data_IF_147527496783
#
_entry.id   IF_147527496783
#
_cell.length_a   1.000
_cell.length_b   1.000
_cell.length_c   1.000
_cell.angle_alpha   90.00
_cell.angle_beta   90.00
_cell.angle_gamma   90.00
#
_symmetry.space_group_name_H-M   'P 1'
#
loop_
_entity.id
_entity.type
_entity.pdbx_description
1 polymer ?
#
# COMPACT_ATOMS: atom_id res chain seq x y z
N UNK A 1 34.33 -32.65 -17.48
CA UNK A 1 33.75 -31.65 -16.95
C UNK A 1 33.40 -30.56 -17.58
N UNK A 2 32.64 -30.84 -18.81
CA UNK A 2 32.88 -29.64 -20.07
C UNK A 2 31.45 -29.01 -19.65
N UNK A 3 31.83 -27.78 -18.72
CA UNK A 3 30.88 -26.41 -18.54
C UNK A 3 30.54 -25.72 -19.80
N UNK A 4 30.47 -26.33 -21.19
CA UNK A 4 30.41 -25.63 -22.25
C UNK A 4 28.58 -25.44 -21.68
N UNK A 5 27.91 -24.28 -21.56
CA UNK A 5 26.74 -24.03 -21.50
C UNK A 5 25.88 -24.57 -22.93
N UNK A 6 25.01 -25.48 -23.14
CA UNK A 6 24.48 -25.85 -23.45
C UNK A 6 23.55 -24.55 -23.74
N UNK A 7 24.03 -23.94 -24.80
CA UNK A 7 23.06 -22.48 -25.54
C UNK A 7 21.42 -22.64 -25.61
N UNK A 8 21.06 -24.15 -25.44
CA UNK A 8 19.70 -24.44 -25.44
C UNK A 8 19.05 -24.75 -24.16
N UNK A 9 19.98 -25.01 -23.51
CA UNK A 9 18.84 -25.08 -21.79
C UNK A 9 18.84 -23.51 -21.38
N UNK A 10 19.88 -23.07 -21.90
CA UNK A 10 20.54 -21.56 -21.00
C UNK A 10 18.87 -21.07 -21.87
N UNK A 11 19.22 -20.26 -22.88
CA UNK A 11 17.57 -20.44 -24.40
C UNK A 11 16.22 -20.54 -23.43
N UNK A 12 16.18 -21.83 -22.91
CA UNK A 12 14.84 -22.16 -22.46
C UNK A 12 14.89 -21.73 -21.03
N UNK A 13 15.73 -22.04 -20.06
CA UNK A 13 15.28 -21.10 -19.49
C UNK A 13 15.36 -19.70 -19.01
N UNK A 14 15.81 -19.16 -19.93
CA UNK A 14 15.08 -17.62 -20.13
C UNK A 14 13.84 -17.45 -20.49
N UNK A 15 13.37 -18.57 -21.71
CA UNK A 15 12.00 -18.18 -21.72
C UNK A 15 11.02 -18.34 -20.84
N UNK A 16 10.86 -19.37 -20.16
CA UNK A 16 10.42 -19.54 -18.64
C UNK A 16 10.21 -18.85 -17.59
N UNK A 17 11.42 -17.98 -17.51
CA UNK A 17 11.38 -17.04 -16.62
C UNK A 17 11.00 -15.66 -17.18
N UNK A 18 10.95 -15.29 -18.46
CA UNK A 18 10.18 -13.97 -18.63
C UNK A 18 8.31 -13.97 -17.94
N UNK A 19 7.88 -14.70 -18.04
CA UNK A 19 6.50 -14.47 -17.63
C UNK A 19 6.79 -14.51 -15.95
N UNK A 20 7.42 -14.57 -15.11
CA UNK A 20 7.72 -14.70 -13.85
C UNK A 20 8.39 -12.89 -13.39
N UNK A 21 9.24 -12.80 -14.47
CA UNK A 21 9.78 -11.83 -14.42
C UNK A 21 9.33 -10.38 -14.55
N UNK A 22 8.24 -10.46 -15.37
CA UNK A 22 7.02 -9.70 -15.66
C UNK A 22 6.09 -9.34 -14.12
N UNK A 23 6.07 -10.21 -13.82
CA UNK A 23 5.79 -9.86 -12.54
C UNK A 23 5.86 -9.47 -11.13
N UNK A 24 7.72 -9.37 -11.03
CA UNK A 24 8.40 -8.75 -10.62
C UNK A 24 8.28 -7.53 -10.58
N UNK A 25 7.99 -6.75 -12.25
CA UNK A 25 7.77 -5.49 -12.24
C UNK A 25 6.70 -4.81 -12.08
N UNK A 26 5.46 -5.50 -11.94
CA UNK A 26 4.06 -5.59 -11.39
C UNK A 26 4.40 -4.90 -9.57
N UNK A 27 4.85 -5.83 -9.04
CA UNK A 27 5.33 -6.14 -7.32
C UNK A 27 5.75 -4.51 -7.05
N UNK A 28 7.35 -4.50 -7.89
CA UNK A 28 7.85 -2.70 -7.68
C UNK A 28 7.18 -2.25 -7.54
N UNK A 29 5.94 -2.05 -9.04
CA UNK A 29 5.47 -0.63 -9.05
C UNK A 29 4.27 -0.96 -7.70
N UNK A 30 3.87 -1.62 -7.29
CA UNK A 30 3.35 -1.78 -6.06
C UNK A 30 3.98 -1.51 -5.09
N UNK A 31 4.84 -1.58 -4.91
CA UNK A 31 5.70 -1.59 -3.67
C UNK A 31 5.55 -0.04 -3.49
N UNK A 32 6.40 0.31 -4.45
CA UNK A 32 6.71 1.74 -4.66
C UNK A 32 5.72 2.81 -4.30
N UNK A 33 4.14 2.40 -5.26
CA UNK A 33 2.70 3.05 -4.51
C UNK A 33 2.62 3.28 -3.07
N UNK A 34 2.52 1.73 -2.81
CA UNK A 34 1.97 1.48 -0.77
C UNK A 34 3.09 2.31 -0.11
N UNK A 35 4.83 2.22 -0.23
CA UNK A 35 6.14 3.04 0.39
C UNK A 35 5.32 4.81 0.04
N UNK A 36 4.62 5.35 -1.03
CA UNK A 36 4.33 6.54 -0.99
C UNK A 36 3.29 6.80 -0.02
N UNK A 37 2.57 6.01 0.06
CA UNK A 37 1.95 5.86 0.98
C UNK A 37 1.86 5.61 2.25
N UNK A 38 2.46 5.02 2.70
CA UNK A 38 2.66 5.11 4.11
C UNK A 38 3.85 6.30 4.58
N UNK A 39 4.96 6.64 3.51
CA UNK A 39 5.20 7.71 3.45
C UNK A 39 4.48 9.05 3.72
N UNK A 40 3.58 9.46 3.44
CA UNK A 40 2.43 10.48 3.89
C UNK A 40 1.43 9.97 4.74
N UNK A 41 1.63 8.70 5.06
CA UNK A 41 0.81 8.83 6.93
C UNK A 41 2.15 8.99 8.06
N UNK A 42 3.38 8.51 7.93
CA UNK A 42 4.20 8.79 8.56
C UNK A 42 4.23 10.42 8.75
N UNK A 43 4.70 11.05 7.42
CA UNK A 43 4.96 12.47 7.83
C UNK A 43 3.58 13.26 8.40
N UNK A 44 2.36 12.61 7.88
CA UNK A 44 0.84 13.43 8.50
C UNK A 44 1.43 12.95 10.56
N UNK A 45 1.39 12.09 10.61
CA UNK A 45 1.51 11.63 12.22
C UNK A 45 2.35 12.45 12.68
N UNK A 46 3.83 12.71 11.96
CA UNK A 46 4.88 13.48 12.80
C UNK A 46 4.31 14.73 12.88
N UNK A 47 3.49 14.80 11.87
CA UNK A 47 3.13 16.57 11.89
C UNK A 47 1.87 16.76 13.15
N UNK A 48 1.31 16.06 13.01
CA UNK A 48 0.48 16.21 14.79
C UNK A 48 1.27 15.76 15.80
N UNK A 49 2.22 15.04 15.91
CA UNK A 49 3.42 15.04 16.96
C UNK A 49 3.83 16.35 17.42
N UNK A 50 4.62 17.11 16.40
CA UNK A 50 5.55 17.74 16.73
C UNK A 50 4.05 19.24 16.95
N UNK A 51 3.05 19.14 16.44
CA UNK A 51 1.99 20.41 17.24
C UNK A 51 1.82 20.20 18.35
N UNK A 52 1.47 19.06 18.72
CA UNK A 52 0.78 18.42 20.29
C UNK A 52 2.38 18.67 21.53
N UNK A 53 3.67 18.73 21.18
CA UNK A 53 4.44 19.38 21.57
C UNK A 53 4.90 20.67 22.18
N UNK A 54 4.60 21.23 20.80
CA UNK A 54 4.95 22.48 20.89
C UNK A 54 3.74 23.19 21.91
N UNK A 55 2.49 22.40 22.26
CA UNK A 55 2.22 23.36 23.56
C UNK A 55 0.91 24.37 22.70
N UNK A 56 0.22 24.93 23.89
CA UNK A 56 -0.86 26.04 23.28
C UNK A 56 -2.24 25.61 22.79
N UNK A 57 -2.70 24.34 23.05
CA UNK A 57 -3.29 23.82 22.16
C UNK A 57 -4.83 23.25 23.31
N UNK A 58 -5.57 23.83 23.01
CA UNK A 58 -6.76 23.49 23.91
C UNK A 58 -7.26 22.40 24.29
N UNK A 59 -7.55 21.44 25.15
CA UNK A 59 -7.73 20.14 25.94
C UNK A 59 -8.26 19.53 24.38
N UNK A 60 -9.46 20.35 24.07
CA UNK A 60 -10.62 19.43 23.39
C UNK A 60 -9.81 19.51 22.08
N UNK A 61 -9.15 20.42 21.30
CA UNK A 61 -8.56 20.02 20.28
C UNK A 61 -7.57 19.10 20.28
N UNK A 62 -6.47 18.99 21.83
CA UNK A 62 -5.68 17.75 21.55
C UNK A 62 -6.11 16.68 21.82
N UNK A 63 -7.57 16.29 22.20
CA UNK A 63 -8.12 14.99 22.26
C UNK A 63 -8.35 14.76 21.05
N UNK A 64 -8.71 15.33 19.97
CA UNK A 64 -9.47 15.30 18.56
C UNK A 64 -7.87 14.58 17.78
N UNK A 65 -6.56 15.61 18.07
CA UNK A 65 -5.85 15.11 17.40
C UNK A 65 -5.06 13.68 17.62
N UNK A 66 -4.91 13.20 18.99
CA UNK A 66 -4.25 11.98 20.00
C UNK A 66 -5.60 11.05 19.04
N UNK A 67 -6.81 11.21 18.56
CA UNK A 67 -8.27 10.51 18.10
C UNK A 67 -7.31 10.08 16.87
N UNK A 68 -7.21 11.14 16.10
CA UNK A 68 -6.50 11.43 14.19
C UNK A 68 -5.38 9.98 14.56
N UNK A 69 -4.09 10.74 15.63
CA UNK A 69 -3.18 9.72 15.75
C UNK A 69 -3.44 8.21 15.86
N UNK A 70 -4.09 7.76 16.63
CA UNK A 70 -4.91 6.64 16.69
C UNK A 70 -5.01 5.69 15.71
N UNK A 71 -5.78 6.13 14.50
CA UNK A 71 -6.25 6.18 13.48
C UNK A 71 -5.47 5.90 12.35
N UNK A 72 -4.25 7.01 11.70
CA UNK A 72 -3.40 6.77 11.36
C UNK A 72 -1.82 5.79 11.76
N UNK A 73 -2.07 5.07 13.02
CA UNK A 73 -1.17 4.10 13.74
C UNK A 73 -2.07 2.98 13.18
N UNK A 74 -3.02 3.16 12.85
CA UNK A 74 -3.77 1.78 12.59
C UNK A 74 -3.89 1.49 11.02
N UNK A 75 -3.57 2.48 10.28
CA UNK A 75 -4.07 2.51 8.53
C UNK A 75 -2.02 2.20 8.31
N UNK A 76 -1.62 2.79 9.41
CA UNK A 76 -0.13 2.36 8.86
C UNK A 76 0.13 1.28 9.22
N UNK A 77 -0.50 -0.13 9.92
CA UNK A 77 -0.36 -1.10 9.96
C UNK A 77 -0.65 -2.27 9.34
N UNK A 78 -1.43 -1.65 8.65
CA UNK A 78 -2.34 -2.27 7.01
C UNK A 78 -1.39 -2.25 5.86
N UNK A 79 -0.82 -0.85 5.84
CA UNK A 79 0.02 -0.80 4.91
C UNK A 79 1.47 -1.44 4.23
N UNK A 80 2.06 -1.38 6.40
CA UNK A 80 2.97 -2.05 6.50
C UNK A 80 2.98 -3.83 6.20
N UNK A 81 1.67 -3.89 6.53
CA UNK A 81 1.18 -5.57 6.47
C UNK A 81 1.27 -5.93 4.71
N UNK A 82 0.81 -5.01 3.97
CA UNK A 82 0.90 -5.09 2.09
C UNK A 82 2.28 -5.27 1.93
N UNK A 83 2.79 -3.90 2.67
CA UNK A 83 3.81 -4.10 2.00
C UNK A 83 5.27 -5.94 2.58
N UNK A 84 4.89 -5.94 3.83
CA UNK A 84 5.40 -7.29 4.28
C UNK A 84 4.81 -8.55 2.65
N UNK A 85 3.70 -8.43 2.52
CA UNK A 85 3.14 -8.99 1.46
C UNK A 85 4.13 -9.38 0.39
N UNK A 86 4.11 -7.56 -0.47
CA UNK A 86 4.63 -7.83 -1.92
C UNK A 86 6.05 -8.18 -1.84
N UNK A 87 6.51 -7.65 -0.74
CA UNK A 87 8.34 -8.61 -0.51
C UNK A 87 8.18 -9.95 -0.33
N UNK A 88 7.58 -10.23 0.19
CA UNK A 88 7.15 -11.95 0.36
C UNK A 88 6.55 -12.45 -0.86
N UNK A 89 6.40 -12.00 -1.40
CA UNK A 89 5.41 -12.30 -2.79
C UNK A 89 6.83 -12.23 -4.03
N UNK A 90 7.30 -11.04 -3.89
CA UNK A 90 9.11 -10.92 -4.52
C UNK A 90 10.17 -12.54 -4.66
N UNK A 91 9.87 -12.17 -3.42
CA UNK A 91 10.88 -13.82 -3.19
C UNK A 91 10.56 -14.96 -3.31
N UNK A 92 9.25 -15.39 -3.53
CA UNK A 92 8.53 -16.12 -3.63
C UNK A 92 8.72 -16.47 -5.64
N UNK A 93 8.36 -15.09 -6.39
CA UNK A 93 8.50 -15.21 -7.60
C UNK A 93 10.04 -15.54 -7.70
N UNK A 94 11.20 -14.77 -7.25
CA UNK A 94 12.59 -14.92 -7.14
C UNK A 94 13.21 -16.19 -7.26
N UNK A 95 12.29 -17.37 -6.09
CA UNK A 95 12.70 -18.41 -5.85
C UNK A 95 11.77 -19.27 -7.15
N UNK A 96 11.32 -19.10 -7.09
CA UNK A 96 10.69 -20.02 -8.82
C UNK A 96 11.65 -19.67 -9.98
N UNK A 97 12.06 -18.12 -9.96
CA UNK A 97 12.91 -17.91 -11.66
C UNK A 97 13.99 -18.83 -10.95
N UNK A 98 14.67 -19.14 -9.83
CA UNK A 98 15.92 -19.68 -9.74
C UNK A 98 15.91 -21.33 -9.74
N UNK A 99 14.30 -21.58 -9.29
CA UNK A 99 14.01 -22.97 -9.89
C UNK A 99 14.02 -23.69 -11.19
N UNK A 100 13.35 -22.34 -12.07
CA UNK A 100 13.39 -23.00 -13.10
C UNK A 100 14.46 -22.99 -13.84
N UNK A 101 15.61 -21.90 -13.53
CA UNK A 101 16.89 -22.67 -14.19
C UNK A 101 17.37 -23.88 -13.43
N UNK A 102 17.51 -23.88 -12.20
CA UNK A 102 18.04 -25.00 -11.46
C UNK A 102 17.60 -26.23 -12.14
N UNK A 103 16.22 -26.35 -13.18
CA UNK A 103 15.39 -27.69 -13.26
C UNK A 103 16.18 -27.69 -14.74
N UNK A 104 16.71 -26.86 -15.66
CA UNK A 104 17.28 -27.16 -16.88
C UNK A 104 18.70 -27.41 -16.48
N UNK A 105 18.88 -27.69 -15.57
CA UNK A 105 20.96 -28.47 -15.15
C UNK A 105 20.69 -29.45 -14.29
N UNK A 106 19.41 -29.81 -13.48
CA UNK A 106 19.16 -31.13 -12.86
C UNK A 106 18.25 -32.09 -12.65
N UNK A 107 18.21 -33.25 -12.43
CA UNK A 107 17.04 -33.67 -12.85
C UNK A 107 15.93 -33.81 -12.19
N UNK A 108 15.55 -32.47 -11.22
CA UNK A 108 14.54 -32.05 -10.04
C UNK A 108 13.49 -32.48 -10.84
N UNK A 109 12.40 -32.14 -10.23
CA UNK A 109 11.04 -32.18 -10.65
C UNK A 109 10.74 -30.22 -10.57
N UNK A 110 11.30 -29.83 -11.04
CA UNK A 110 11.63 -28.46 -11.01
C UNK A 110 10.40 -27.50 -11.52
N UNK A 111 10.00 -27.91 -12.63
CA UNK A 111 8.61 -27.61 -13.34
C UNK A 111 7.15 -27.63 -12.23
N UNK A 112 7.21 -28.98 -11.34
CA UNK A 112 6.34 -28.91 -10.55
C UNK A 112 6.77 -27.53 -9.26
N UNK A 113 7.74 -28.33 -8.27
CA UNK A 113 8.31 -26.77 -7.65
C UNK A 113 8.17 -24.86 -7.95
N UNK A 114 8.16 -25.49 -9.21
CA UNK A 114 8.12 -23.78 -9.83
C UNK A 114 7.03 -23.44 -10.10
N UNK A 115 6.01 -24.40 -10.41
CA UNK A 115 4.68 -24.02 -10.17
C UNK A 115 3.74 -23.59 -8.68
N UNK A 116 4.16 -24.67 -7.84
CA UNK A 116 4.00 -24.18 -6.65
C UNK A 116 3.94 -22.83 -5.63
N UNK A 117 5.41 -22.95 -5.89
CA UNK A 117 6.47 -20.90 -5.64
C UNK A 117 5.30 -19.88 -6.38
N UNK A 118 5.17 -20.13 -7.60
CA UNK A 118 4.73 -18.95 -8.66
C UNK A 118 3.61 -18.66 -8.14
N UNK A 119 2.74 -19.86 -8.34
CA UNK A 119 1.01 -20.14 -7.63
C UNK A 119 1.28 -19.14 -6.43
N UNK A 120 1.48 -19.88 -5.32
CA UNK A 120 1.62 -19.13 -4.09
C UNK A 120 2.14 -17.33 -3.84
N UNK A 121 3.46 -17.02 -4.60
CA UNK A 121 3.66 -15.77 -4.94
C UNK A 121 2.20 -14.86 -5.78
N UNK A 122 1.64 -15.31 -6.27
CA UNK A 122 0.46 -14.63 -6.94
C UNK A 122 -0.81 -14.88 -5.87
N UNK A 123 -0.87 -15.57 -5.53
CA UNK A 123 -2.03 -15.56 -4.16
C UNK A 123 -1.99 -14.60 -3.16
N UNK A 124 -0.19 -14.84 -2.67
CA UNK A 124 0.60 -13.73 -1.91
C UNK A 124 0.67 -12.61 -2.91
N UNK A 125 0.53 -12.07 -3.83
CA UNK A 125 0.22 -10.55 -4.85
C UNK A 125 -1.44 -9.97 -4.67
N UNK A 126 -2.26 -11.00 -4.85
CA UNK A 126 -3.62 -10.76 -4.74
C UNK A 126 -4.11 -10.35 -3.22
N UNK A 127 -3.79 -10.96 -2.36
CA UNK A 127 -3.76 -10.61 -0.81
C UNK A 127 -3.23 -9.62 -0.58
N UNK A 128 -2.16 -9.23 -0.88
CA UNK A 128 -1.26 -7.18 -0.92
C UNK A 128 -2.42 -6.79 -1.94
N UNK A 129 -2.91 -6.93 -2.89
CA UNK A 129 -3.85 -5.79 -3.44
C UNK A 129 -5.30 -5.92 -2.69
N UNK A 130 -5.71 -7.09 -2.06
CA UNK A 130 -7.12 -6.67 -1.52
C UNK A 130 -6.83 -6.15 -0.10
N UNK A 131 -5.68 -6.18 0.83
CA UNK A 131 -5.04 -4.97 1.87
C UNK A 131 -4.67 -3.49 1.48
N UNK A 132 -4.61 -3.58 0.60
CA UNK A 132 -4.12 -2.14 0.04
C UNK A 132 -5.61 -1.58 -0.45
N UNK A 133 -6.08 -2.13 -1.18
CA UNK A 133 -7.65 -1.88 -1.73
C UNK A 133 -8.71 -1.87 -0.10
N UNK A 134 -8.42 -2.75 0.69
CA UNK A 134 -9.26 -2.23 1.78
C UNK A 134 -8.52 -0.85 2.58
N UNK A 135 -6.88 -0.85 2.49
CA UNK A 135 -6.67 0.55 3.14
C UNK A 135 -7.47 1.46 2.57
N UNK A 136 -7.24 1.54 1.12
CA UNK A 136 -7.98 2.53 0.06
C UNK A 136 -9.50 2.57 0.81
N UNK A 137 -10.38 2.03 1.21
CA UNK A 137 -11.33 2.25 0.92
C UNK A 137 -11.72 3.00 1.95
N UNK A 138 -10.81 2.17 3.17
CA UNK A 138 -10.92 2.75 4.78
C UNK A 138 -10.33 4.83 4.69
N UNK A 139 -9.42 4.75 4.06
CA UNK A 139 -9.24 6.06 3.90
C UNK A 139 -10.34 6.83 3.04
N UNK A 140 -10.84 6.42 2.05
CA UNK A 140 -12.35 7.18 0.93
C UNK A 140 -13.02 7.32 2.59
N UNK A 141 -13.69 6.31 3.14
CA UNK A 141 -14.84 6.51 3.52
C UNK A 141 -14.39 7.90 5.02
N UNK A 142 -13.35 8.36 5.50
CA UNK A 142 -12.79 9.25 6.01
C UNK A 142 -13.69 10.73 5.25
N UNK A 143 -13.36 10.78 3.82
CA UNK A 143 -13.59 11.82 2.93
C UNK A 143 -15.13 12.12 3.00
N UNK A 144 -16.19 11.44 3.58
CA UNK A 144 -17.32 12.39 4.03
C UNK A 144 -16.89 13.19 4.61
N UNK A 145 -17.03 14.49 3.78
CA UNK A 145 -16.71 15.86 4.09
C UNK A 145 -17.74 16.40 5.08
N UNK A 146 -16.86 16.66 6.26
CA UNK A 146 -17.47 17.63 7.53
C UNK A 146 -18.70 18.20 6.94
N UNK A 147 -20.01 17.90 7.50
CA UNK A 147 -20.86 19.08 7.32
C UNK A 147 -20.56 20.56 7.71
N UNK A 148 -19.93 21.36 7.08
CA UNK A 148 -20.06 22.77 7.24
C UNK A 148 -20.74 23.07 8.30
N UNK A 149 -20.07 23.62 9.81
CA UNK A 149 -20.92 24.03 10.65
C UNK A 149 -21.84 25.32 9.47
N UNK A 150 -23.16 24.55 10.10
CA UNK A 150 -24.20 25.83 10.11
C UNK A 150 -23.89 27.04 10.72
N UNK A 151 -23.14 28.23 9.67
CA UNK A 151 -23.19 29.81 10.72
C UNK A 151 -24.37 29.78 11.10
N UNK A 152 -24.69 30.06 12.28
CA UNK A 152 -26.00 30.68 12.69
C UNK A 152 -26.21 32.14 11.68
N UNK A 153 -27.10 31.90 11.04
CA UNK A 153 -27.71 33.42 10.47
C UNK A 153 -27.75 34.30 11.53
N UNK A 154 -27.52 35.19 11.31
CA UNK A 154 -27.33 36.61 11.98
C UNK A 154 -28.96 37.31 11.90
N UNK A 155 -29.16 38.05 12.81
CA UNK A 155 -30.83 38.52 12.32
C UNK A 155 -30.68 39.44 11.50
N UNK A 156 -31.51 39.24 10.58
CA UNK A 156 -31.68 40.47 9.70
C UNK A 156 -32.31 41.61 10.42
N UNK A 157 -31.30 42.55 10.49
CA UNK A 157 -32.15 43.70 11.19
C UNK A 157 -33.07 44.52 10.13
N UNK A 158 -34.15 44.08 11.10
CA UNK A 158 -35.67 44.94 10.90
C UNK A 158 -35.56 46.27 9.67
N UNK A 159 -36.25 46.08 8.58
CA UNK A 159 -35.72 47.54 7.70
C UNK A 159 -37.18 48.46 8.11
N UNK A 160 -36.32 49.42 8.94
CA UNK A 160 -37.60 50.62 8.98
C UNK A 160 -38.56 51.16 8.07
N UNK A 161 -39.39 50.75 7.92
CA UNK A 161 -40.18 51.60 7.45
C UNK A 161 -40.04 52.95 7.00
N UNK A 162 -39.31 53.60 6.94
CA UNK A 162 -39.62 55.05 7.15
C UNK A 162 -40.35 55.62 6.05
N UNK A 163 -41.45 55.89 6.95
CA UNK A 163 -43.07 56.78 6.55
C UNK A 163 -43.18 57.74 5.51
N UNK A 164 -43.88 56.82 4.33
CA UNK A 164 -45.00 57.15 4.19
C UNK A 164 -45.82 58.10 5.03
N UNK A 165 -46.14 59.01 4.67
CA UNK A 165 -47.01 60.53 5.03
C UNK A 165 -46.01 61.37 6.10
#
# INVERSE_FOLDING_TARGET
MNFAPDLAAVTHGIQLAVAPVFLLTAVSGMIAAVAGRLARIIDRARFLENRLENGGIEVGRAARMYAELGELRHRGWLVNGCLALLTFCAILIGLTIMVLFLGETSDLPALKIATVSFLSGVFCFLLALLCFLAETLLATRLLKFAKLPVQPTAPRPAVEDKKRL
#
